data_IF_466715156276
#
_entry.id   IF_466715156276
#
_cell.length_a   1.000
_cell.length_b   1.000
_cell.length_c   1.000
_cell.angle_alpha   90.00
_cell.angle_beta   90.00
_cell.angle_gamma   90.00
#
_symmetry.space_group_name_H-M   'P 1'
#
loop_
_entity.id
_entity.type
_entity.pdbx_description
1 polymer ?
#
# COMPACT_ATOMS: atom_id res chain seq x y z
N UNK A 1 -9.32 6.40 -15.15
CA UNK A 1 -10.17 7.13 -14.85
C UNK A 1 -10.70 7.09 -13.09
N UNK A 2 -9.66 7.26 -12.51
CA UNK A 2 -9.90 7.16 -11.05
C UNK A 2 -9.84 8.82 -10.36
N UNK A 3 -9.13 9.76 -11.14
CA UNK A 3 -9.32 11.00 -11.13
C UNK A 3 -10.34 12.00 -10.46
N UNK A 4 -11.28 11.64 -10.42
CA UNK A 4 -12.68 12.10 -9.40
C UNK A 4 -12.88 12.49 -8.73
N UNK A 5 -11.71 10.78 -7.64
CA UNK A 5 -11.85 10.88 -6.40
C UNK A 5 -11.05 11.32 -5.79
N UNK A 6 -10.09 11.74 -6.35
CA UNK A 6 -8.83 12.17 -5.39
C UNK A 6 -9.19 13.41 -4.62
N UNK A 7 -8.68 13.94 -3.95
CA UNK A 7 -9.13 15.46 -3.17
C UNK A 7 -7.82 16.41 -4.49
N UNK A 8 -8.17 17.31 -4.32
CA UNK A 8 -7.51 18.35 -5.33
C UNK A 8 -6.22 18.95 -4.59
N UNK A 9 -5.99 19.03 -3.53
CA UNK A 9 -4.90 19.17 -2.60
C UNK A 9 -3.55 17.75 -2.74
N UNK A 10 -3.70 16.48 -3.45
CA UNK A 10 -3.50 15.53 -3.65
C UNK A 10 -2.59 15.57 -4.69
N UNK A 11 -1.14 15.67 -5.06
CA UNK A 11 -0.33 15.52 -6.49
C UNK A 11 -0.45 13.83 -6.25
N UNK A 12 -0.99 13.28 -7.72
CA UNK A 12 -0.52 12.16 -8.34
C UNK A 12 0.45 11.76 -9.41
N UNK A 13 1.95 10.56 -9.00
CA UNK A 13 2.46 10.73 -9.66
C UNK A 13 2.22 9.04 -10.06
N UNK A 14 2.54 8.94 -11.47
CA UNK A 14 2.45 7.49 -12.01
C UNK A 14 3.26 6.86 -12.18
N UNK A 15 3.78 5.62 -11.81
CA UNK A 15 4.38 4.72 -12.27
C UNK A 15 4.59 4.79 -14.28
N UNK A 16 5.32 5.36 -14.83
CA UNK A 16 5.26 4.82 -16.20
C UNK A 16 6.39 4.33 -16.65
N UNK A 17 6.16 3.27 -17.56
CA UNK A 17 7.75 2.93 -18.94
C UNK A 17 8.39 1.93 -17.71
N UNK A 18 7.99 1.54 -16.51
CA UNK A 18 8.76 0.19 -15.79
C UNK A 18 8.72 -1.12 -16.01
N UNK A 19 9.26 -1.70 -16.02
CA UNK A 19 9.49 -2.74 -16.66
C UNK A 19 9.70 -4.15 -15.45
N UNK A 20 9.62 -4.07 -14.49
CA UNK A 20 9.50 -4.82 -13.38
C UNK A 20 9.41 -4.73 -12.31
N UNK A 21 9.86 -5.47 -10.78
CA UNK A 21 9.96 -5.12 -9.56
C UNK A 21 10.93 -4.24 -9.25
N UNK A 22 12.29 -4.33 -9.67
CA UNK A 22 13.49 -3.85 -9.50
C UNK A 22 12.78 -1.78 -9.42
N UNK A 23 12.34 -2.02 -10.76
CA UNK A 23 11.50 -0.35 -11.17
C UNK A 23 10.66 -0.01 -10.64
N UNK A 24 9.73 -0.68 -9.70
CA UNK A 24 8.83 -0.21 -8.61
C UNK A 24 9.92 0.31 -7.51
N UNK A 25 10.42 -0.93 -6.90
CA UNK A 25 11.23 -0.56 -6.10
C UNK A 25 11.97 1.16 -5.98
N UNK A 26 12.50 0.97 -7.21
CA UNK A 26 13.44 2.19 -7.34
C UNK A 26 12.81 3.50 -7.38
N UNK A 27 11.38 3.27 -8.27
CA UNK A 27 10.40 4.68 -7.98
C UNK A 27 9.92 4.55 -6.53
N UNK A 28 9.43 3.61 -5.44
CA UNK A 28 9.24 3.86 -4.07
C UNK A 28 10.15 4.81 -3.17
N UNK A 29 11.59 3.97 -3.81
CA UNK A 29 12.78 5.15 -2.58
C UNK A 29 12.97 6.48 -3.49
N UNK A 30 12.89 6.66 -5.15
CA UNK A 30 12.87 7.93 -5.39
C UNK A 30 11.53 8.79 -4.93
N UNK A 31 10.49 8.62 -5.02
CA UNK A 31 9.41 9.29 -3.78
C UNK A 31 9.75 9.58 -2.67
N UNK A 32 10.41 8.58 -1.41
CA UNK A 32 10.72 8.69 -0.49
C UNK A 32 11.88 9.82 -0.61
N UNK A 33 12.42 9.60 -1.61
CA UNK A 33 13.75 11.16 -1.42
C UNK A 33 12.60 12.29 -1.89
N UNK A 34 12.42 12.43 -2.85
CA UNK A 34 11.73 13.62 -3.26
C UNK A 34 10.96 14.14 -2.55
N UNK A 35 9.84 13.26 -1.61
CA UNK A 35 8.88 13.81 -1.07
C UNK A 35 8.79 14.70 0.12
N UNK A 36 8.66 15.76 0.49
CA UNK A 36 8.57 16.65 1.62
C UNK A 36 7.44 16.60 2.61
N UNK A 37 6.98 15.47 2.58
CA UNK A 37 5.71 15.53 3.09
C UNK A 37 5.37 13.44 3.24
N UNK A 38 4.06 13.00 3.82
CA UNK A 38 3.62 11.88 3.49
C UNK A 38 3.34 11.72 1.94
N UNK A 39 3.85 10.69 1.77
CA UNK A 39 3.66 9.50 0.36
C UNK A 39 2.43 8.42 0.64
N UNK A 40 1.60 8.40 0.14
CA UNK A 40 0.58 7.07 -0.30
C UNK A 40 1.24 6.31 -1.33
N UNK A 41 1.75 4.84 -1.31
CA UNK A 41 1.72 3.78 -1.97
C UNK A 41 0.72 3.28 -2.43
N UNK A 42 -0.20 3.42 -3.51
CA UNK A 42 -0.89 2.33 -3.85
C UNK A 42 -0.64 1.49 -5.14
N UNK A 43 -1.10 0.14 -5.40
CA UNK A 43 -1.05 -0.47 -6.76
C UNK A 43 -2.16 -0.19 -7.21
N UNK A 44 -2.47 -0.96 -8.82
CA UNK A 44 -3.15 -0.29 -9.67
C UNK A 44 -4.53 -0.85 -9.60
N UNK A 45 -4.38 -1.68 -8.89
CA UNK A 45 -5.56 -2.92 -8.12
C UNK A 45 -6.11 -2.68 -6.86
N UNK A 46 -5.24 -1.71 -6.35
CA UNK A 46 -6.35 -1.16 -5.13
C UNK A 46 -7.18 -0.35 -5.46
N UNK A 47 -8.34 -0.59 -4.65
CA UNK A 47 -10.01 0.14 -4.80
C UNK A 47 -9.97 1.09 -4.14
N UNK A 48 -9.99 2.07 -3.18
CA UNK A 48 -10.12 2.69 -2.53
C UNK A 48 -11.66 3.83 -2.22
N UNK A 49 -12.57 3.24 -1.42
CA UNK A 49 -13.86 3.68 -1.24
C UNK A 49 -13.88 4.79 -0.43
N UNK A 50 -13.15 4.30 0.55
CA UNK A 50 -13.40 5.52 1.92
C UNK A 50 -12.39 6.51 1.77
N UNK A 51 -11.91 7.45 1.10
CA UNK A 51 -11.09 8.25 0.80
C UNK A 51 -10.08 9.02 1.80
N UNK A 52 -11.57 9.74 2.76
CA UNK A 52 -11.63 10.35 4.22
C UNK A 52 -10.66 9.44 5.23
N UNK A 53 -11.01 8.19 5.12
CA UNK A 53 -9.45 7.31 6.31
C UNK A 53 -7.88 7.73 5.77
N UNK A 54 -7.81 7.98 4.40
CA UNK A 54 -6.24 8.60 4.32
C UNK A 54 -5.96 9.97 5.21
N UNK A 55 -6.38 10.70 5.09
CA UNK A 55 -5.59 11.64 5.73
C UNK A 55 -5.91 11.26 7.10
N UNK A 56 -7.33 10.89 7.65
CA UNK A 56 -7.51 10.49 9.29
C UNK A 56 -6.18 9.64 9.75
N UNK A 57 -5.80 8.66 8.70
CA UNK A 57 -4.58 7.94 9.13
C UNK A 57 -3.00 8.84 9.60
N UNK A 58 -2.74 9.27 8.40
CA UNK A 58 -1.70 10.72 8.85
C UNK A 58 -2.11 11.41 9.58
N UNK A 59 -2.87 11.78 10.04
CA UNK A 59 -3.40 12.62 11.38
C UNK A 59 -2.90 11.73 12.57
N UNK A 60 -3.59 10.29 12.94
CA UNK A 60 -3.14 9.79 13.65
C UNK A 60 -1.75 9.38 13.54
N UNK A 61 -1.18 8.83 12.62
CA UNK A 61 0.10 8.62 12.65
C UNK A 61 0.79 9.48 13.36
N UNK A 62 1.00 11.27 12.45
CA UNK A 62 1.44 12.19 13.17
C UNK A 62 1.40 12.83 14.58
N UNK A 63 0.47 12.49 15.09
CA UNK A 63 -0.10 12.62 16.49
C UNK A 63 0.99 11.39 17.37
N UNK A 64 1.43 10.34 16.87
CA UNK A 64 1.44 9.55 17.74
C UNK A 64 2.90 8.70 17.34
N UNK A 65 3.81 9.59 16.45
CA UNK A 65 5.14 9.29 15.88
C UNK A 65 5.09 8.06 15.15
N UNK A 66 4.00 7.40 14.51
CA UNK A 66 4.17 6.49 13.63
C UNK A 66 4.90 7.24 12.26
N UNK A 67 5.84 6.23 11.12
CA UNK A 67 6.50 6.75 10.33
C UNK A 67 6.59 6.35 9.17
N UNK A 68 5.58 5.01 9.23
CA UNK A 68 5.30 4.56 8.22
C UNK A 68 3.60 3.26 7.96
N UNK A 69 2.97 2.94 7.53
CA UNK A 69 1.87 2.05 7.83
C UNK A 69 1.70 1.38 6.40
N UNK A 70 1.07 0.05 6.64
CA UNK A 70 0.64 -0.59 5.43
C UNK A 70 0.31 -1.98 6.08
N UNK A 71 -0.03 -3.40 5.75
CA UNK A 71 -0.49 -4.34 6.02
C UNK A 71 0.41 -5.02 6.11
N UNK A 72 1.00 -6.03 7.41
CA UNK A 72 2.27 -6.75 7.51
C UNK A 72 2.06 -7.72 6.24
N UNK A 73 3.11 -7.58 5.48
CA UNK A 73 3.98 -8.61 4.55
C UNK A 73 2.95 -10.25 4.35
N UNK A 74 2.69 -10.54 3.15
CA UNK A 74 1.86 -11.89 3.37
C UNK A 74 0.89 -12.61 4.30
N UNK A 75 0.52 -11.17 5.41
CA UNK A 75 -0.91 -11.66 6.42
C UNK A 75 -2.41 -12.41 5.60
N UNK A 76 -2.21 -12.19 5.02
CA UNK A 76 -3.83 -12.91 4.35
C UNK A 76 -3.42 -13.75 3.80
N UNK A 77 -2.40 -13.89 2.72
CA UNK A 77 -2.19 -15.28 1.89
C UNK A 77 -1.94 -16.89 2.86
N UNK A 78 -3.21 -17.73 2.17
CA UNK A 78 -2.88 -19.08 3.10
C UNK A 78 -1.39 -19.49 2.94
N UNK A 79 -0.82 -19.25 1.53
CA UNK A 79 0.29 -20.23 0.89
C UNK A 79 1.73 -18.75 1.34
N UNK A 80 1.33 -18.03 2.12
CA UNK A 80 2.57 -16.88 3.00
C UNK A 80 2.60 -17.09 4.36
N UNK A 81 3.86 -16.91 4.67
CA UNK A 81 4.61 -16.93 6.17
C UNK A 81 4.33 -15.23 6.53
N UNK A 82 3.43 -14.66 7.02
CA UNK A 82 3.30 -13.58 8.17
C UNK A 82 4.53 -13.09 8.50
N UNK A 83 5.31 -11.70 7.96
CA UNK A 83 6.19 -11.27 8.12
C UNK A 83 5.57 -10.12 8.83
N UNK A 84 6.30 -9.65 9.97
CA UNK A 84 5.87 -8.11 10.69
C UNK A 84 6.72 -7.10 10.60
N UNK A 85 8.29 -7.60 10.36
CA UNK A 85 9.14 -6.34 9.75
C UNK A 85 9.18 -5.98 8.32
N UNK A 86 8.20 -6.49 7.44
CA UNK A 86 7.86 -6.48 6.26
C UNK A 86 6.38 -5.73 5.39
N UNK A 87 6.01 -4.39 4.98
CA UNK A 87 4.92 -4.51 4.27
C UNK A 87 4.92 -4.98 2.96
N UNK A 88 3.27 -5.26 2.82
CA UNK A 88 3.18 -5.64 1.59
C UNK A 88 2.82 -4.04 0.75
N UNK A 89 3.60 -4.13 -0.16
CA UNK A 89 3.19 -2.50 -1.32
C UNK A 89 2.45 -2.03 -1.76
N UNK A 90 0.73 -2.88 -1.85
CA UNK A 90 -0.21 -2.55 -2.62
C UNK A 90 -0.58 -1.36 -1.70
N UNK A 91 -0.29 -0.96 -0.71
CA UNK A 91 -0.60 -0.26 0.17
C UNK A 91 0.17 0.86 1.31
N UNK A 92 0.45 1.51 1.23
CA UNK A 92 1.45 2.36 2.04
C UNK A 92 1.18 3.93 2.67
N UNK A 93 1.30 4.23 3.60
CA UNK A 93 1.67 5.66 4.17
C UNK A 93 2.85 5.95 4.85
N UNK A 94 3.83 6.56 3.97
CA UNK A 94 5.19 6.78 4.45
C UNK A 94 5.40 8.41 4.57
N UNK A 95 5.67 8.46 6.03
CA UNK A 95 6.41 10.10 6.66
C UNK A 95 7.95 10.03 6.31
N UNK A 96 7.98 11.01 4.89
CA UNK A 96 8.96 10.73 3.54
C UNK A 96 10.55 11.41 4.79
N UNK A 97 10.25 12.56 5.18
CA UNK A 97 11.45 13.41 6.07
C UNK A 97 11.45 12.82 7.03
N UNK A 98 10.85 11.96 7.80
CA UNK A 98 11.37 11.51 8.53
C UNK A 98 12.45 9.93 8.12
N UNK A 99 11.75 9.35 7.46
CA UNK A 99 12.29 8.34 7.18
C UNK A 99 13.49 8.16 6.55
N UNK A 100 13.70 9.23 6.09
CA UNK A 100 15.25 9.99 5.30
C UNK A 100 16.16 10.45 6.62
N UNK A 101 15.94 11.79 7.58
CA UNK A 101 16.66 12.02 8.44
C UNK A 101 17.36 10.91 9.32
N UNK A 102 16.29 9.91 9.54
CA UNK A 102 16.15 8.69 10.07
C UNK A 102 17.55 7.48 9.47
N UNK A 103 18.06 8.05 8.40
CA UNK A 103 18.95 7.34 7.69
C UNK A 103 18.34 5.62 6.99
N UNK A 104 16.81 5.84 6.67
CA UNK A 104 16.10 4.56 6.11
C UNK A 104 16.18 4.36 4.67
N UNK A 105 17.38 5.14 4.26
CA UNK A 105 17.61 4.59 2.49
C UNK A 105 18.91 4.28 2.50
N UNK A 106 19.89 4.72 3.49
CA UNK A 106 21.42 4.49 3.42
C UNK A 106 21.89 3.08 2.46
N UNK A 107 20.73 1.93 3.11
CA UNK A 107 21.37 0.70 2.68
C UNK A 107 20.77 -0.42 1.62
N UNK A 108 19.82 0.74 0.95
CA UNK A 108 18.42 -0.12 -0.32
C UNK A 108 19.68 0.32 -1.56
N UNK A 109 20.71 0.24 -2.01
CA UNK A 109 21.03 0.24 -3.61
C UNK A 109 21.48 -1.40 -3.93
N UNK A 110 21.40 -2.23 -3.09
CA UNK A 110 21.30 -3.35 -3.27
C UNK A 110 20.71 -4.51 -2.70
N UNK A 111 19.62 -5.30 -3.74
CA UNK A 111 18.29 -5.66 -3.23
C UNK A 111 19.01 -6.74 -2.26
N UNK A 112 18.79 -6.87 -1.19
CA UNK A 112 19.19 -8.05 -0.32
C UNK A 112 17.93 -9.48 -1.13
N UNK A 113 17.49 -9.68 -1.71
CA UNK A 113 16.12 -10.71 -2.16
C UNK A 113 17.28 -11.65 -2.91
N UNK A 114 18.55 -11.03 -3.64
CA UNK A 114 19.86 -11.89 -4.38
C UNK A 114 20.21 -13.05 -3.53
N UNK A 115 20.69 -12.25 -2.22
CA UNK A 115 21.17 -13.14 -1.27
C UNK A 115 20.47 -14.09 -0.60
N UNK A 116 18.89 -14.54 0.11
CA UNK A 116 18.11 -15.05 0.51
C UNK A 116 16.75 -15.11 -0.61
N UNK A 117 16.82 -16.40 -1.36
CA UNK A 117 15.18 -16.47 -1.81
C UNK A 117 13.89 -16.94 -1.12
N UNK A 118 14.46 -16.07 0.17
CA UNK A 118 12.96 -15.87 0.88
C UNK A 118 12.18 -14.62 1.02
N UNK A 119 13.58 -13.70 0.74
CA UNK A 119 13.32 -12.07 0.82
C UNK A 119 12.55 -11.81 -0.80
N UNK A 120 11.91 -10.91 -0.74
CA UNK A 120 11.14 -10.51 -1.85
C UNK A 120 11.73 -8.88 -1.94
N UNK A 121 11.27 -8.35 -3.26
CA UNK A 121 12.68 -7.24 -3.69
C UNK A 121 11.89 -5.95 -2.55
N UNK A 122 10.68 -5.97 -1.94
CA UNK A 122 10.79 -4.66 -1.00
C UNK A 122 11.29 -4.94 0.26
N UNK A 123 11.40 -6.23 0.40
CA UNK A 123 11.63 -6.25 1.72
C UNK A 123 12.84 -5.83 2.94
N UNK A 124 13.73 -5.61 1.55
CA UNK A 124 14.96 -4.45 2.08
C UNK A 124 14.55 -3.19 2.85
N UNK A 125 13.96 -2.67 1.78
CA UNK A 125 13.51 -1.19 2.03
C UNK A 125 12.61 -1.30 3.14
N UNK A 126 11.43 -1.72 3.53
CA UNK A 126 10.81 -2.32 4.66
C UNK A 126 11.00 -2.57 6.05
N UNK A 127 12.54 -2.82 5.65
CA UNK A 127 13.18 -3.62 6.79
C UNK A 127 14.23 -2.63 7.01
N UNK A 128 14.42 -1.67 6.99
CA UNK A 128 15.31 -0.52 6.74
C UNK A 128 14.45 0.71 7.34
N UNK A 129 13.11 1.00 6.67
CA UNK A 129 12.55 1.60 7.27
C UNK A 129 11.96 1.38 9.16
N UNK A 130 11.49 -0.12 9.38
CA UNK A 130 11.19 -0.80 10.61
C UNK A 130 12.51 -0.41 11.49
N UNK A 131 13.73 -0.48 11.05
CA UNK A 131 14.46 -0.72 11.93
C UNK A 131 14.76 1.23 12.16
N UNK A 132 14.53 1.79 11.55
CA UNK A 132 14.44 3.35 11.83
C UNK A 132 13.60 4.36 12.36
N UNK A 133 12.30 3.65 11.86
CA UNK A 133 10.98 3.95 12.54
C UNK A 133 10.08 3.30 12.87
N UNK A 134 8.72 3.85 13.26
CA UNK A 134 7.75 3.17 14.33
C UNK A 134 6.49 2.91 12.98
N UNK A 135 6.42 1.62 12.85
CA UNK A 135 5.09 1.12 11.62
C UNK A 135 3.77 1.35 12.56
N UNK A 136 2.60 1.21 11.86
CA UNK A 136 1.21 1.33 12.05
C UNK A 136 0.61 0.11 11.01
N UNK A 137 0.62 -1.04 11.85
CA UNK A 137 0.25 -2.17 11.56
C UNK A 137 -1.34 -1.73 10.66
N UNK A 138 -1.57 -2.36 9.77
CA UNK A 138 -3.02 -2.19 9.25
C UNK A 138 -3.62 -3.75 9.35
N UNK A 139 -4.91 -3.78 9.68
CA UNK A 139 -5.48 -5.64 9.68
C UNK A 139 -6.04 -5.37 8.48
N UNK A 140 -6.15 -6.41 7.96
CA UNK A 140 -7.43 -6.94 7.01
C UNK A 140 -7.59 -8.13 6.88
N UNK A 141 -8.84 -8.12 6.03
CA UNK A 141 -9.62 -9.27 5.97
C UNK A 141 -9.64 -9.80 4.53
N UNK A 142 -9.57 -11.40 4.26
CA UNK A 142 -10.20 -11.95 2.82
C UNK A 142 -11.25 -12.04 2.54
N UNK A 143 -12.14 -11.54 1.60
CA UNK A 143 -13.33 -11.59 1.08
C UNK A 143 -14.00 -13.25 0.57
N UNK A 144 -14.90 -13.19 0.69
CA UNK A 144 -15.61 -15.06 0.19
C UNK A 144 -14.68 -15.46 -0.79
N UNK A 145 -14.13 -14.62 -1.67
CA UNK A 145 -13.72 -15.15 -3.28
C UNK A 145 -12.26 -16.24 -2.55
N UNK A 146 -11.82 -15.74 -1.26
CA UNK A 146 -10.64 -16.02 -0.95
C UNK A 146 -9.16 -15.73 -1.35
N UNK A 147 -9.19 -14.39 -2.08
CA UNK A 147 -8.58 -13.74 -2.95
C UNK A 147 -8.35 -12.20 -2.77
N UNK A 148 -9.33 -11.22 -2.72
CA UNK A 148 -9.63 -10.09 -2.05
C UNK A 148 -9.50 -9.54 -1.09
N UNK A 149 -8.60 -8.82 -0.84
CA UNK A 149 -8.48 -8.52 0.62
C UNK A 149 -8.98 -7.00 0.60
N UNK A 150 -9.35 -6.99 2.00
CA UNK A 150 -10.51 -5.61 2.42
C UNK A 150 -9.48 -5.27 3.78
N UNK A 151 -9.17 -4.44 3.43
CA UNK A 151 -8.10 -3.20 4.48
C UNK A 151 -9.04 -2.40 4.98
N UNK A 152 -8.68 -2.66 6.44
CA UNK A 152 -8.97 -1.59 7.73
C UNK A 152 -7.82 -0.29 8.04
N UNK A 153 -8.52 0.71 8.27
CA UNK A 153 -7.83 1.95 8.59
C UNK A 153 -7.39 1.56 10.25
N UNK A 154 -6.67 2.12 10.40
CA UNK A 154 -6.46 2.63 12.37
C UNK A 154 -7.36 2.57 13.41
N UNK A 155 -8.76 2.72 12.71
CA UNK A 155 -9.76 2.50 13.65
C UNK A 155 -10.53 1.71 13.39
N UNK A 156 -10.01 0.17 12.68
CA UNK A 156 -10.70 -0.98 12.42
C UNK A 156 -11.91 -1.31 11.56
N UNK A 157 -12.28 0.17 10.75
CA UNK A 157 -13.04 0.02 9.44
C UNK A 157 -12.85 0.13 8.26
N UNK A 158 -13.25 -0.59 7.30
CA UNK A 158 -12.59 -1.16 6.36
C UNK A 158 -13.03 0.15 4.98
N UNK A 159 -11.90 -0.14 4.38
CA UNK A 159 -11.91 1.81 3.44
C UNK A 159 -11.50 1.13 2.31
N UNK A 160 -10.75 -0.48 1.76
CA UNK A 160 -9.93 -0.38 0.46
C UNK A 160 -10.35 -1.90 0.24
N UNK A 161 -10.55 -2.08 -1.01
CA UNK A 161 -10.29 -3.39 -1.24
C UNK A 161 -9.15 -3.59 -2.14
N UNK A 162 -8.03 -4.55 -2.49
CA UNK A 162 -7.27 -5.04 -3.51
C UNK A 162 -7.46 -6.30 -3.54
N UNK A 163 -7.49 -6.19 -5.18
CA UNK A 163 -8.25 -7.52 -6.07
C UNK A 163 -7.05 -8.46 -6.08
N UNK A 164 -5.83 -8.46 -6.01
CA UNK A 164 -4.37 -9.11 -6.26
C UNK A 164 -4.58 -9.61 -7.64
N UNK A 165 -3.59 -10.10 -8.25
CA UNK A 165 -3.17 -10.41 -9.56
C UNK A 165 -3.86 -9.51 -10.78
N UNK A 166 -3.44 -8.04 -10.54
CA UNK A 166 -4.15 -7.31 -11.47
C UNK A 166 -3.55 -7.92 -13.34
N UNK A 167 -2.15 -8.76 -13.27
CA UNK A 167 -1.61 -9.17 -14.11
C UNK A 167 -2.73 -10.11 -15.09
N UNK A 168 -3.46 -10.46 -14.41
CA UNK A 168 -4.61 -11.64 -14.84
C UNK A 168 -5.60 -10.97 -15.82
N UNK A 169 -5.86 -9.73 -15.19
CA UNK A 169 -6.75 -9.48 -16.51
C UNK A 169 -6.55 -9.55 -17.49
N UNK A 170 -5.40 -9.23 -18.38
CA UNK A 170 -4.83 -9.35 -19.76
C UNK A 170 -5.29 -11.43 -19.73
N UNK A 171 -5.38 -12.36 -19.00
CA UNK A 171 -5.49 -13.89 -19.05
C UNK A 171 -6.44 -13.99 -18.64
N UNK A 172 -7.83 -13.58 -18.07
CA UNK A 172 -9.02 -14.12 -17.94
C UNK A 172 -9.93 -13.73 -16.97
N UNK A 173 -9.00 -13.26 -15.57
CA UNK A 173 -9.50 -12.57 -14.92
C UNK A 173 -10.46 -11.75 -14.47
N UNK A 174 -10.87 -11.17 -15.49
CA UNK A 174 -11.58 -9.98 -15.95
C UNK A 174 -12.88 -9.62 -15.05
N UNK A 175 -13.25 -11.16 -14.74
CA UNK A 175 -14.83 -10.94 -14.44
C UNK A 175 -14.66 -10.47 -12.68
N UNK A 176 -13.72 -11.35 -12.04
CA UNK A 176 -13.33 -11.18 -10.35
C UNK A 176 -13.29 -9.85 -10.12
N UNK A 177 -11.74 -9.30 -10.84
CA UNK A 177 -11.58 -7.64 -10.65
C UNK A 177 -12.45 -6.96 -11.38
N UNK A 178 -13.30 -7.05 -12.24
CA UNK A 178 -14.29 -5.92 -12.45
C UNK A 178 -15.10 -6.14 -11.47
N UNK A 179 -15.83 -7.39 -10.60
CA UNK A 179 -16.43 -7.66 -10.02
C UNK A 179 -16.01 -6.97 -8.59
N UNK A 180 -15.26 -6.88 -7.95
CA UNK A 180 -14.00 -6.20 -7.26
C UNK A 180 -14.36 -4.81 -7.20
N UNK A 181 -13.90 -4.15 -8.18
CA UNK A 181 -14.38 -2.54 -9.02
C UNK A 181 -15.45 -2.00 -8.65
N UNK A 182 -16.66 -3.24 -8.77
CA UNK A 182 -17.62 -2.77 -8.65
C UNK A 182 -18.43 -2.65 -7.42
N UNK A 183 -17.46 -4.15 -6.74
CA UNK A 183 -17.86 -3.97 -4.76
C UNK A 183 -17.50 -2.50 -4.10
N UNK A 184 -16.25 -1.97 -4.73
CA UNK A 184 -15.85 -1.25 -3.95
C UNK A 184 -16.50 0.57 -4.85
N UNK A 185 -16.64 -0.28 -5.60
CA UNK A 185 -17.70 1.05 -6.52
C UNK A 185 -19.43 1.43 -5.05
N UNK A 186 -19.93 0.29 -5.17
CA UNK A 186 -21.03 0.28 -4.59
C UNK A 186 -20.92 0.35 -2.71
N UNK A 187 -19.77 0.27 -2.30
CA UNK A 187 -19.14 0.85 -1.32
C UNK A 187 -19.35 2.49 -0.78
N UNK A 188 -18.55 2.93 -1.93
CA UNK A 188 -18.25 4.33 -2.09
C UNK A 188 -19.59 4.89 -2.47
N UNK A 189 -20.71 4.80 -3.17
CA UNK A 189 -22.03 5.14 -2.87
C UNK A 189 -22.46 5.48 -2.04
N UNK A 190 -22.93 3.98 -1.28
CA UNK A 190 -23.46 3.83 -0.09
C UNK A 190 -22.94 4.83 1.13
N UNK A 191 -21.54 4.53 1.34
CA UNK A 191 -21.15 5.29 2.12
C UNK A 191 -21.25 7.03 1.86
N UNK A 192 -21.61 7.95 0.90
CA UNK A 192 -22.13 8.81 0.25
C UNK A 192 -23.79 9.43 0.50
N UNK A 193 -24.36 8.33 0.44
CA UNK A 193 -25.67 8.07 0.90
C UNK A 193 -26.52 8.46 1.85
N UNK A 194 -25.69 8.23 3.16
CA UNK A 194 -25.74 8.05 4.82
C UNK A 194 -25.50 9.05 5.37
N UNK A 195 -24.70 10.21 4.45
CA UNK A 195 -24.11 11.73 5.14
C UNK A 195 -25.08 12.86 4.57
#
# INVERSE_FOLDING_TARGET
MMKSFIPGYVEVKKMQGYNGWEDALRFIVDVIKDCDGWAVIMDEDMFTYRFAAIPAMIEHMAANGFTHAGMPDRGVSPHRTLQWTTLNPFFNIINCPAIRSAGGLDKIDKPAFMACPTFEIFDDLYLQMWKVGKPLYLNAATTADGYTTHLKDHNGEYFALHSWMSREWAHGEKTRIKKVYDDARYYYEAGNNSS
#
